data_IF_219619872834
#
_entry.id   IF_219619872834
#
_cell.length_a   1.000
_cell.length_b   1.000
_cell.length_c   1.000
_cell.angle_alpha   90.00
_cell.angle_beta   90.00
_cell.angle_gamma   90.00
#
_symmetry.space_group_name_H-M   'P 1'
#
loop_
_entity.id
_entity.type
_entity.pdbx_description
1 polymer ?
#
# COMPACT_ATOMS: atom_id res chain seq x y z
N UNK A 1 19.87 -46.10 12.25
CA UNK A 1 19.30 -46.32 11.48
C UNK A 1 17.90 -45.89 11.31
N UNK A 2 17.16 -45.52 12.25
CA UNK A 2 15.93 -45.08 12.13
C UNK A 2 15.92 -43.06 11.51
N UNK A 3 17.33 -42.21 12.16
CA UNK A 3 16.79 -41.09 11.58
C UNK A 3 17.04 -40.62 10.36
N UNK A 4 17.59 -41.64 9.94
CA UNK A 4 18.18 -41.43 8.05
C UNK A 4 16.72 -41.27 7.20
N UNK A 5 15.87 -42.49 7.92
CA UNK A 5 14.35 -42.42 7.18
C UNK A 5 13.65 -41.00 7.11
N UNK A 6 13.44 -40.51 8.63
CA UNK A 6 12.57 -39.20 8.67
C UNK A 6 13.32 -38.32 7.50
N UNK A 7 14.78 -37.79 7.40
CA UNK A 7 14.75 -36.86 6.57
C UNK A 7 14.84 -37.05 5.03
N UNK A 8 14.51 -38.34 4.73
CA UNK A 8 14.11 -38.32 3.23
C UNK A 8 12.52 -38.39 2.94
N UNK A 9 11.70 -38.35 4.01
CA UNK A 9 10.27 -38.20 3.89
C UNK A 9 10.27 -37.04 3.83
N UNK A 10 10.72 -35.81 4.67
CA UNK A 10 10.47 -34.27 4.94
C UNK A 10 11.26 -33.81 3.26
N UNK A 11 12.24 -34.38 3.14
CA UNK A 11 12.57 -33.69 1.66
C UNK A 11 11.59 -34.16 0.10
N UNK A 12 11.31 -35.78 0.77
CA UNK A 12 10.66 -36.35 -0.14
C UNK A 12 9.09 -35.29 -0.54
N UNK A 13 8.33 -34.82 0.51
CA UNK A 13 7.45 -34.09 0.76
C UNK A 13 7.83 -32.74 0.02
N UNK A 14 8.48 -32.07 0.70
CA UNK A 14 8.97 -30.55 -0.11
C UNK A 14 9.27 -30.60 -1.78
N UNK A 15 10.12 -31.83 -2.24
CA UNK A 15 9.91 -31.76 -3.98
C UNK A 15 8.92 -32.35 -4.33
N UNK A 16 7.56 -32.62 -3.84
CA UNK A 16 6.71 -33.17 -4.62
C UNK A 16 5.47 -32.13 -4.24
N UNK A 17 5.73 -30.80 -3.37
CA UNK A 17 4.94 -29.90 -2.83
C UNK A 17 5.27 -28.93 -3.99
N UNK A 18 6.83 -28.50 -4.23
CA UNK A 18 6.89 -27.65 -4.89
C UNK A 18 6.93 -28.08 -6.19
N UNK A 19 7.31 -29.37 -6.73
CA UNK A 19 6.91 -30.04 -7.76
C UNK A 19 5.66 -30.04 -8.36
N UNK A 20 4.45 -29.94 -7.69
CA UNK A 20 2.93 -29.79 -8.21
C UNK A 20 2.63 -28.30 -8.25
N UNK A 21 3.31 -27.48 -7.62
CA UNK A 21 3.17 -25.92 -7.71
C UNK A 21 4.16 -25.44 -8.89
N UNK A 22 5.52 -26.06 -9.34
CA UNK A 22 6.07 -25.80 -10.41
C UNK A 22 5.34 -26.26 -11.57
N UNK A 23 4.54 -27.32 -11.44
CA UNK A 23 3.64 -27.79 -12.68
C UNK A 23 2.52 -27.05 -12.89
N UNK A 24 1.50 -26.50 -12.03
CA UNK A 24 0.65 -26.14 -12.05
C UNK A 24 1.52 -24.38 -12.80
N UNK A 25 2.33 -24.10 -12.45
CA UNK A 25 2.90 -22.52 -12.89
C UNK A 25 3.03 -23.09 -14.58
N UNK A 26 4.42 -24.10 -14.83
CA UNK A 26 4.44 -24.36 -16.47
C UNK A 26 3.26 -24.88 -17.15
N UNK A 27 2.04 -25.50 -16.71
CA UNK A 27 0.91 -25.33 -17.58
C UNK A 27 0.61 -24.09 -17.73
N UNK A 28 0.34 -22.95 -16.72
CA UNK A 28 -0.22 -21.81 -17.08
C UNK A 28 0.23 -21.28 -18.07
N UNK A 29 1.88 -20.72 -17.74
CA UNK A 29 2.61 -20.36 -18.93
C UNK A 29 2.92 -20.57 -20.24
N UNK A 30 2.18 -22.21 -20.63
CA UNK A 30 2.43 -22.88 -22.04
C UNK A 30 0.90 -22.00 -22.07
N UNK A 31 -0.27 -21.95 -21.92
CA UNK A 31 -1.52 -21.84 -22.18
C UNK A 31 -1.43 -20.20 -22.46
N UNK A 32 -0.56 -19.82 -21.85
CA UNK A 32 -0.12 -18.07 -22.06
C UNK A 32 0.48 -18.00 -23.59
N UNK A 33 1.15 -18.68 -23.42
CA UNK A 33 2.41 -18.80 -25.18
C UNK A 33 1.36 -18.77 -26.65
N UNK A 34 0.31 -19.95 -26.26
CA UNK A 34 -0.72 -20.36 -27.31
C UNK A 34 -1.50 -19.35 -27.51
N UNK A 35 -1.80 -18.66 -26.37
CA UNK A 35 -3.16 -17.44 -26.74
C UNK A 35 -2.59 -15.91 -27.56
N UNK A 36 -1.36 -15.88 -27.86
CA UNK A 36 -1.07 -14.62 -27.99
C UNK A 36 -0.42 -14.48 -29.76
N UNK A 37 -0.98 -15.36 -30.20
CA UNK A 37 -1.25 -15.47 -32.15
C UNK A 37 -2.65 -15.23 -32.71
N UNK A 38 -3.24 -14.64 -31.88
CA UNK A 38 -4.45 -14.00 -32.61
C UNK A 38 -5.19 -12.88 -32.00
N UNK A 39 -5.35 -11.49 -32.44
CA UNK A 39 -5.72 -10.63 -32.08
C UNK A 39 -4.99 -9.39 -31.96
N UNK A 40 -4.46 -8.79 -33.33
CA UNK A 40 -4.44 -6.86 -33.82
C UNK A 40 -5.68 -6.66 -33.30
N UNK A 41 -6.01 -5.80 -32.37
CA UNK A 41 -6.61 -4.48 -32.03
C UNK A 41 -6.13 -3.60 -30.80
N UNK A 42 -5.80 -2.53 -31.84
CA UNK A 42 -5.32 -1.22 -30.92
C UNK A 42 -4.62 -0.75 -29.41
N UNK A 43 -3.09 -0.82 -29.63
CA UNK A 43 -2.34 -0.33 -29.03
C UNK A 43 -2.77 1.19 -28.53
N UNK A 44 -3.54 1.39 -27.44
CA UNK A 44 -3.21 2.78 -26.44
C UNK A 44 -1.89 2.19 -26.19
N UNK A 45 -1.01 3.17 -26.43
CA UNK A 45 0.03 2.79 -25.76
C UNK A 45 0.19 2.80 -23.95
N UNK A 46 0.32 1.96 -23.11
CA UNK A 46 0.33 1.98 -21.87
C UNK A 46 1.49 2.78 -21.69
N UNK A 47 1.20 4.12 -21.34
CA UNK A 47 1.80 5.55 -20.54
C UNK A 47 2.75 4.43 -19.48
N UNK A 48 4.22 4.58 -20.08
CA UNK A 48 4.92 3.87 -19.38
C UNK A 48 5.15 4.46 -18.26
N UNK A 49 5.80 3.71 -16.73
CA UNK A 49 6.03 4.86 -15.21
C UNK A 49 7.15 5.47 -15.55
N UNK A 50 7.55 6.95 -15.55
CA UNK A 50 8.15 7.63 -15.35
C UNK A 50 9.41 7.26 -14.06
N UNK A 51 10.68 7.72 -14.04
CA UNK A 51 11.47 7.39 -12.92
C UNK A 51 11.31 8.96 -12.89
N UNK A 52 11.55 9.13 -11.17
CA UNK A 52 11.78 10.31 -10.89
C UNK A 52 12.86 11.50 -11.22
N UNK A 53 12.80 12.47 -11.37
CA UNK A 53 14.13 13.07 -11.89
C UNK A 53 14.87 12.98 -10.94
N UNK A 54 16.64 13.24 -11.54
CA UNK A 54 17.77 12.45 -10.38
C UNK A 54 18.01 13.88 -9.04
N UNK A 55 17.12 15.29 -9.67
CA UNK A 55 17.21 15.91 -8.14
C UNK A 55 16.16 15.43 -7.54
N UNK A 56 15.06 14.55 -7.36
CA UNK A 56 14.43 14.05 -6.68
C UNK A 56 15.22 13.18 -5.86
N UNK A 57 15.95 12.69 -5.91
CA UNK A 57 16.89 11.94 -4.87
C UNK A 57 17.83 12.62 -4.07
N UNK A 58 17.71 13.77 -3.89
CA UNK A 58 18.91 14.73 -3.50
C UNK A 58 18.19 16.05 -2.69
N UNK A 59 18.79 16.39 -1.13
CA UNK A 59 18.22 16.81 -0.46
C UNK A 59 17.26 18.21 -1.13
N UNK A 60 16.24 18.21 -0.49
CA UNK A 60 15.56 19.47 -1.09
C UNK A 60 16.04 21.15 -0.02
N UNK A 61 15.71 22.44 -0.38
CA UNK A 61 15.96 23.42 -0.05
C UNK A 61 15.18 23.37 1.74
N UNK A 62 15.83 23.56 2.62
CA UNK A 62 15.43 23.77 3.77
C UNK A 62 13.78 23.97 4.13
N UNK A 63 13.16 25.34 3.41
CA UNK A 63 12.73 25.73 3.18
C UNK A 63 10.95 24.83 2.83
N UNK A 64 11.87 23.92 1.82
CA UNK A 64 10.95 22.71 0.76
C UNK A 64 10.72 21.02 1.65
N UNK A 65 11.92 21.15 2.78
CA UNK A 65 11.67 20.02 3.18
C UNK A 65 10.68 19.58 4.63
N UNK A 66 9.77 18.81 4.24
CA UNK A 66 8.72 18.10 5.30
C UNK A 66 10.05 17.39 6.72
N UNK A 67 9.15 18.08 7.75
CA UNK A 67 9.06 17.44 8.90
C UNK A 67 8.16 16.01 9.41
N UNK A 68 8.81 15.05 10.12
CA UNK A 68 8.57 13.99 10.81
C UNK A 68 8.31 13.70 11.84
N UNK A 69 7.10 13.65 12.69
CA UNK A 69 6.95 13.16 14.22
C UNK A 69 6.59 12.07 14.26
N UNK A 70 6.95 11.60 15.55
CA UNK A 70 6.02 10.37 16.44
C UNK A 70 5.02 10.94 17.01
N UNK A 71 3.93 10.02 16.65
CA UNK A 71 2.80 9.87 17.41
C UNK A 71 2.67 9.13 17.88
N UNK A 72 2.09 8.46 19.37
CA UNK A 72 1.95 7.57 19.90
C UNK A 72 0.39 7.49 19.95
N UNK A 73 -0.18 6.17 20.11
CA UNK A 73 -1.63 5.63 20.10
C UNK A 73 -1.58 4.87 21.22
N UNK A 74 -2.61 4.10 21.52
CA UNK A 74 -3.11 3.15 22.13
C UNK A 74 -4.19 1.89 21.30
N UNK A 75 -3.64 0.50 21.62
CA UNK A 75 -4.41 -0.22 20.92
C UNK A 75 -4.47 -1.55 21.59
N UNK A 76 -5.56 -2.53 21.29
CA UNK A 76 -5.99 -3.16 22.02
C UNK A 76 -5.86 -4.39 21.25
N UNK A 77 -4.77 -5.54 21.77
CA UNK A 77 -5.00 -7.03 20.95
C UNK A 77 -5.06 -8.29 22.10
N UNK A 78 -6.29 -9.24 22.21
CA UNK A 78 -6.64 -10.36 23.30
C UNK A 78 -6.52 -9.51 24.27
N UNK A 79 -7.22 -8.65 24.83
CA UNK A 79 -8.03 -7.76 26.14
C UNK A 79 -6.96 -6.80 26.36
N UNK A 80 -5.08 -6.79 25.95
CA UNK A 80 -3.75 -6.37 26.53
C UNK A 80 -3.90 -5.10 25.41
N UNK A 81 -4.17 -3.83 26.83
CA UNK A 81 -4.04 -2.58 25.65
C UNK A 81 -2.45 -2.35 25.74
N UNK A 82 -1.65 -1.75 24.79
CA UNK A 82 -0.02 -1.19 24.56
C UNK A 82 -0.43 -0.31 23.25
N UNK A 83 0.88 0.64 24.00
CA UNK A 83 1.19 1.85 23.22
C UNK A 83 1.57 1.05 21.46
N UNK A 84 1.45 1.54 20.79
CA UNK A 84 2.15 1.85 19.22
C UNK A 84 2.75 3.07 18.91
N UNK A 85 3.18 3.50 17.91
CA UNK A 85 3.68 4.59 17.47
C UNK A 85 3.53 4.37 15.79
N UNK A 86 3.40 5.66 15.25
CA UNK A 86 3.36 5.81 14.24
C UNK A 86 4.38 7.36 13.54
N UNK A 87 4.93 6.72 12.39
CA UNK A 87 5.68 8.42 11.88
C UNK A 87 4.87 9.59 10.88
N UNK A 88 4.86 10.47 11.27
CA UNK A 88 3.11 11.52 10.73
C UNK A 88 4.44 12.06 10.21
N UNK A 89 4.59 12.65 8.38
CA UNK A 89 5.34 13.54 7.50
C UNK A 89 4.24 14.54 7.85
N UNK A 90 4.97 15.72 7.69
CA UNK A 90 3.87 17.19 7.74
C UNK A 90 4.85 17.91 6.49
N UNK A 91 4.09 18.52 5.67
CA UNK A 91 4.98 19.42 4.71
C UNK A 91 5.43 20.29 5.46
N UNK A 92 6.39 21.06 4.13
CA UNK A 92 7.32 22.32 4.60
C UNK A 92 6.26 23.34 5.32
N UNK A 93 5.23 23.73 4.40
CA UNK A 93 4.41 25.09 4.81
C UNK A 93 3.08 24.24 5.87
N UNK A 94 3.62 23.44 5.99
CA UNK A 94 2.63 22.90 7.63
C UNK A 94 1.74 23.68 8.74
N UNK A 95 0.28 24.01 8.50
CA UNK A 95 0.00 24.78 9.67
C UNK A 95 -1.25 24.46 9.72
N UNK A 96 -1.20 24.29 11.16
CA UNK A 96 -2.51 24.16 12.11
C UNK A 96 -4.19 25.21 11.88
N UNK A 97 -3.46 26.45 11.44
CA UNK A 97 -4.78 27.51 11.01
C UNK A 97 -5.18 27.45 10.06
N UNK A 98 -4.73 26.74 9.09
CA UNK A 98 -4.58 26.69 7.80
C UNK A 98 -6.26 26.52 7.41
N UNK A 99 -6.57 28.06 5.85
CA UNK A 99 -7.80 28.03 5.81
C UNK A 99 -8.74 26.50 5.50
N UNK A 100 -7.44 25.90 4.54
CA UNK A 100 -7.88 24.09 4.21
C UNK A 100 -6.99 23.32 4.49
N UNK A 101 -8.01 22.41 5.04
CA UNK A 101 -7.39 21.40 5.85
C UNK A 101 -6.08 20.42 4.84
N UNK A 102 -5.77 19.25 5.01
CA UNK A 102 -5.12 18.91 4.60
C UNK A 102 -5.42 17.18 3.85
N UNK A 103 -5.20 16.88 2.82
CA UNK A 103 -5.27 15.20 2.65
C UNK A 103 -4.18 14.08 3.43
N UNK A 104 -4.89 13.44 3.78
CA UNK A 104 -3.81 12.45 4.77
C UNK A 104 -4.01 11.29 4.00
N UNK A 105 -2.57 10.44 3.48
CA UNK A 105 -2.10 9.39 2.94
C UNK A 105 -1.63 8.46 4.18
N UNK A 106 -2.47 7.71 4.58
CA UNK A 106 -1.95 6.12 5.37
C UNK A 106 -0.66 5.12 4.42
N UNK A 107 0.26 4.85 4.92
CA UNK A 107 1.62 4.48 4.25
C UNK A 107 2.32 3.14 5.11
N UNK A 108 1.48 2.07 4.87
CA UNK A 108 2.46 0.18 5.25
C UNK A 108 3.05 0.12 4.95
N UNK A 109 4.24 -0.47 5.86
CA UNK A 109 5.50 -1.11 5.33
C UNK A 109 5.29 -2.52 5.01
N UNK A 110 6.22 -3.09 4.11
CA UNK A 110 6.49 -4.72 4.10
C UNK A 110 6.61 -5.36 5.15
N UNK A 111 6.55 -6.97 4.81
CA UNK A 111 7.30 -7.85 6.24
C UNK A 111 9.09 -7.59 6.56
N UNK A 112 9.14 -7.37 7.65
CA UNK A 112 10.20 -7.32 7.90
C UNK A 112 10.97 -5.67 7.65
N UNK A 113 10.37 -4.83 7.45
CA UNK A 113 10.57 -3.33 7.22
C UNK A 113 9.67 -2.39 8.37
N UNK A 114 9.74 -1.10 8.32
CA UNK A 114 9.35 -0.30 9.32
C UNK A 114 8.83 1.07 8.66
N UNK A 115 8.04 2.01 9.85
CA UNK A 115 7.53 3.51 8.76
C UNK A 115 8.65 4.04 8.36
N UNK A 116 10.11 3.48 9.10
CA UNK A 116 11.68 4.77 9.26
C UNK A 116 12.10 4.27 7.14
N UNK A 117 11.51 2.94 6.81
CA UNK A 117 11.85 2.75 5.56
C UNK A 117 11.69 3.70 4.19
N UNK A 118 10.50 4.53 4.77
CA UNK A 118 9.33 5.31 4.28
C UNK A 118 10.12 6.68 4.69
N UNK A 119 10.15 6.76 6.03
CA UNK A 119 10.43 8.35 6.06
C UNK A 119 11.27 9.00 6.90
N UNK A 120 12.22 8.08 6.45
CA UNK A 120 13.44 8.52 8.03
C UNK A 120 13.54 8.32 9.64
N UNK A 121 14.99 8.46 10.05
CA UNK A 121 14.12 7.91 11.43
C UNK A 121 14.32 9.68 12.24
N UNK A 122 13.14 10.09 12.95
CA UNK A 122 12.81 10.85 13.64
C UNK A 122 14.56 11.55 14.17
N UNK A 123 14.75 12.66 14.57
CA UNK A 123 16.08 13.04 15.21
C UNK A 123 17.36 12.94 14.76
N UNK A 124 17.61 11.83 13.45
CA UNK A 124 18.47 11.75 12.56
C UNK A 124 18.62 12.89 12.04
N UNK A 125 19.62 12.48 10.75
CA UNK A 125 19.74 12.61 9.06
C UNK A 125 19.58 11.49 8.29
N UNK A 126 19.31 10.43 8.53
CA UNK A 126 18.66 9.09 7.31
C UNK A 126 17.48 9.64 6.78
N UNK A 127 18.00 10.15 4.97
CA UNK A 127 17.24 10.62 4.07
C UNK A 127 17.03 9.28 3.50
N UNK A 128 15.46 8.87 3.22
CA UNK A 128 14.85 8.07 2.45
C UNK A 128 14.63 8.59 0.99
N UNK A 129 14.67 7.54 -0.37
CA UNK A 129 14.51 7.93 -1.34
C UNK A 129 13.16 8.21 -1.54
N UNK A 130 11.87 7.67 -0.64
CA UNK A 130 10.52 8.29 -1.06
C UNK A 130 10.18 9.65 -0.20
N UNK A 131 10.93 9.88 0.79
CA UNK A 131 10.88 11.18 1.49
C UNK A 131 11.39 11.95 0.65
N UNK A 132 12.40 12.14 0.41
CA UNK A 132 12.96 12.59 -0.87
C UNK A 132 12.72 13.17 -2.20
N UNK A 133 11.64 12.54 -2.69
CA UNK A 133 10.69 12.52 -3.76
C UNK A 133 9.78 13.25 -3.52
N UNK A 134 9.08 12.39 -2.35
CA UNK A 134 7.73 13.25 -1.69
C UNK A 134 7.82 15.31 -1.49
N UNK A 135 9.26 15.35 -0.92
CA UNK A 135 9.41 16.75 -0.43
C UNK A 135 9.29 17.67 -1.65
N UNK A 136 10.16 17.17 -2.72
CA UNK A 136 10.50 17.71 -3.86
C UNK A 136 8.89 17.83 -4.74
N UNK A 137 7.95 16.43 -4.81
CA UNK A 137 6.79 16.51 -5.16
C UNK A 137 5.77 17.79 -5.12
N UNK A 138 5.87 17.58 -3.69
CA UNK A 138 5.01 18.83 -3.17
C UNK A 138 6.04 20.36 -3.63
N UNK A 139 6.99 20.62 -3.37
CA UNK A 139 7.54 21.43 -3.95
C UNK A 139 7.73 21.93 -4.96
N UNK A 140 7.79 20.89 -6.01
CA UNK A 140 7.48 21.92 -7.43
C UNK A 140 5.75 21.39 -8.05
N UNK A 141 4.86 21.19 -7.25
CA UNK A 141 3.35 21.38 -6.98
C UNK A 141 2.98 19.72 -7.60
N UNK A 142 3.72 18.73 -7.84
CA UNK A 142 3.27 17.42 -8.65
C UNK A 142 2.01 17.37 -7.62
N UNK A 143 2.03 17.24 -6.63
CA UNK A 143 0.92 16.52 -5.55
C UNK A 143 0.55 18.44 -4.52
N UNK A 144 -0.34 17.74 -4.23
CA UNK A 144 -0.58 18.48 -3.21
C UNK A 144 0.09 18.80 -2.08
N UNK A 145 0.15 19.72 -0.98
CA UNK A 145 0.67 19.46 0.01
C UNK A 145 0.12 18.45 1.06
N UNK A 146 0.12 17.26 1.77
CA UNK A 146 -0.37 15.95 2.48
C UNK A 146 0.03 15.76 3.70
N UNK A 147 -0.62 15.23 4.40
CA UNK A 147 0.04 14.34 5.71
C UNK A 147 0.15 12.97 4.90
N UNK A 148 1.43 12.33 5.19
CA UNK A 148 1.34 10.96 5.67
C UNK A 148 1.36 10.64 6.61
N UNK A 149 0.75 9.33 6.97
CA UNK A 149 1.12 8.72 8.51
C UNK A 149 1.31 7.43 8.07
N UNK A 150 2.44 6.93 8.68
CA UNK A 150 3.19 5.56 8.21
C UNK A 150 3.27 4.73 10.01
N UNK A 151 2.18 4.01 9.87
CA UNK A 151 2.22 2.93 11.41
C UNK A 151 2.69 1.93 10.50
N UNK A 152 2.55 1.01 11.66
CA UNK A 152 3.17 -0.51 11.83
C UNK A 152 1.91 -1.38 12.22
N UNK A 153 1.88 -2.54 11.36
CA UNK A 153 1.12 -3.61 11.60
C UNK A 153 1.78 -4.66 12.82
N UNK A 154 2.96 -4.34 13.09
CA UNK A 154 3.71 -5.07 14.14
C UNK A 154 3.21 -4.72 15.65
N UNK A 155 3.60 -5.22 16.87
CA UNK A 155 3.00 -4.79 17.65
C UNK A 155 4.44 -4.03 18.48
N UNK A 156 5.32 -4.39 18.05
CA UNK A 156 6.76 -3.69 18.40
C UNK A 156 8.10 -4.53 17.20
N UNK A 157 8.91 -4.01 17.25
CA UNK A 157 10.03 -4.76 16.33
C UNK A 157 10.63 -5.48 16.48
N UNK A 158 10.31 -5.90 17.94
CA UNK A 158 10.69 -7.50 18.32
C UNK A 158 9.95 -8.77 17.95
N UNK A 159 8.59 -8.22 17.35
CA UNK A 159 7.85 -9.51 17.05
C UNK A 159 7.56 -8.86 15.63
N UNK A 160 8.75 -9.26 14.71
CA UNK A 160 8.33 -9.29 13.56
C UNK A 160 8.68 -10.79 13.39
N UNK A 161 7.63 -11.41 12.29
CA UNK A 161 7.39 -12.58 12.14
C UNK A 161 8.44 -13.08 11.58
N UNK A 162 9.21 -14.13 10.88
CA UNK A 162 9.65 -15.30 10.69
C UNK A 162 9.69 -15.50 9.45
N UNK A 163 7.97 -15.60 9.06
CA UNK A 163 7.36 -16.06 7.55
C UNK A 163 6.56 -14.65 7.31
N UNK A 164 6.43 -14.18 6.16
CA UNK A 164 5.71 -13.68 5.86
C UNK A 164 4.34 -13.85 5.89
N UNK A 165 4.05 -14.79 5.49
CA UNK A 165 2.50 -15.54 5.87
C UNK A 165 2.53 -15.17 7.37
N UNK A 166 2.69 -15.13 8.31
CA UNK A 166 2.63 -15.22 9.36
C UNK A 166 2.01 -13.73 9.44
N UNK A 167 2.37 -12.74 8.33
CA UNK A 167 1.48 -11.02 8.52
C UNK A 167 0.45 -10.59 8.29
N UNK A 168 0.02 -12.11 7.34
CA UNK A 168 -1.52 -11.60 6.86
C UNK A 168 -2.34 -11.57 8.08
N UNK A 169 -2.42 -12.30 9.18
CA UNK A 169 -3.25 -11.98 10.25
C UNK A 169 -3.06 -10.89 11.05
N UNK A 170 -1.94 -10.47 11.32
CA UNK A 170 -1.29 -9.56 11.57
C UNK A 170 -2.31 -7.88 10.76
N UNK A 171 -1.90 -8.03 9.52
CA UNK A 171 -2.25 -7.24 8.44
C UNK A 171 -4.22 -6.50 8.18
N UNK A 172 -4.51 -7.83 8.19
CA UNK A 172 -5.51 -8.01 8.69
C UNK A 172 -6.61 -7.71 10.28
N UNK A 173 -5.78 -8.08 11.12
CA UNK A 173 -6.71 -7.63 12.44
C UNK A 173 -6.07 -5.86 12.25
N UNK A 174 -4.95 -5.30 11.90
CA UNK A 174 -4.69 -3.75 11.78
C UNK A 174 -5.80 -3.17 10.96
N UNK A 175 -6.31 -3.33 9.84
CA UNK A 175 -7.67 -2.86 8.84
C UNK A 175 -8.94 -3.24 9.57
N UNK A 176 -8.86 -4.60 10.23
CA UNK A 176 -10.80 -4.50 11.10
C UNK A 176 -10.76 -3.94 12.36
N UNK A 177 -9.29 -3.77 13.41
CA UNK A 177 -9.45 -3.23 14.38
C UNK A 177 -8.93 -2.14 14.49
N UNK A 178 -7.89 -2.10 14.37
CA UNK A 178 -6.54 -0.81 14.64
C UNK A 178 -6.71 0.72 13.94
N UNK A 179 -6.88 0.86 12.74
CA UNK A 179 -6.95 1.89 11.82
C UNK A 179 -7.64 2.90 12.20
N UNK A 180 -9.17 2.30 12.36
CA UNK A 180 -10.02 3.25 12.05
C UNK A 180 -11.14 3.44 13.70
N UNK A 181 -10.44 2.61 14.80
CA UNK A 181 -10.94 2.86 16.15
C UNK A 181 -9.78 3.55 16.82
N UNK A 182 -8.40 3.26 16.53
CA UNK A 182 -7.21 4.19 17.65
C UNK A 182 -6.37 4.90 16.83
N UNK A 183 -6.32 4.64 15.65
CA UNK A 183 -5.29 5.08 14.77
C UNK A 183 -5.67 6.55 14.66
N UNK A 184 -6.75 6.67 13.56
CA UNK A 184 -7.59 7.46 12.95
C UNK A 184 -8.01 8.49 13.84
N UNK A 185 -8.55 8.39 14.83
CA UNK A 185 -8.87 9.21 15.99
C UNK A 185 -7.84 10.13 16.32
N UNK A 186 -6.52 9.47 17.07
CA UNK A 186 -5.48 10.29 17.13
C UNK A 186 -5.03 11.27 16.05
N UNK A 187 -5.00 11.09 14.87
CA UNK A 187 -4.67 11.67 13.83
C UNK A 187 -5.53 12.70 13.64
N UNK A 188 -6.49 12.82 13.48
CA UNK A 188 -7.75 13.69 13.61
C UNK A 188 -7.39 14.58 14.21
N UNK A 189 -7.67 14.04 15.91
CA UNK A 189 -7.31 15.06 16.99
C UNK A 189 -5.61 16.25 16.81
N UNK A 190 -4.91 15.51 16.07
CA UNK A 190 -3.59 15.82 16.73
C UNK A 190 -3.53 17.18 15.49
N UNK A 191 -3.67 16.60 13.94
CA UNK A 191 -3.61 17.39 12.86
C UNK A 191 -4.76 17.98 12.07
N UNK A 192 -4.47 18.70 11.31
CA UNK A 192 -5.44 19.66 10.56
C UNK A 192 -6.08 18.77 9.59
N UNK A 193 -6.75 18.07 9.62
CA UNK A 193 -7.25 17.18 8.82
C UNK A 193 -8.87 17.90 8.08
N UNK A 194 -9.25 17.11 6.87
CA UNK A 194 -10.81 17.48 6.37
C UNK A 194 -11.51 16.48 7.86
N UNK A 195 -10.89 15.53 8.80
CA UNK A 195 -12.39 14.82 9.62
C UNK A 195 -12.80 16.39 10.54
N UNK A 196 -14.15 16.19 11.08
CA UNK A 196 -14.48 17.20 11.69
C UNK A 196 -14.14 16.77 12.74
N UNK A 197 -13.87 15.47 13.50
CA UNK A 197 -13.47 14.57 14.89
C UNK A 197 -13.05 13.61 14.80
N UNK A 198 -13.34 12.91 15.69
CA UNK A 198 -12.46 11.50 15.87
C UNK A 198 -13.42 10.55 16.27
N UNK A 199 -15.19 10.60 15.78
CA UNK A 199 -16.21 9.86 15.54
C UNK A 199 -16.21 9.05 14.56
N UNK A 200 -16.43 7.72 14.37
CA UNK A 200 -16.25 7.14 12.84
C UNK A 200 -17.19 7.81 11.97
N UNK A 201 -18.29 8.59 12.31
CA UNK A 201 -19.23 9.15 11.38
C UNK A 201 -18.23 10.37 10.79
N UNK A 202 -17.55 11.43 11.71
CA UNK A 202 -16.63 12.18 11.49
C UNK A 202 -15.76 11.98 10.89
N UNK A 203 -15.23 10.71 10.75
CA UNK A 203 -14.21 10.22 10.08
C UNK A 203 -14.31 10.11 8.48
N UNK A 204 -15.41 9.10 8.76
CA UNK A 204 -16.56 8.68 7.19
C UNK A 204 -16.48 10.03 6.16
N UNK A 205 -16.80 10.90 6.96
CA UNK A 205 -17.31 12.45 6.38
C UNK A 205 -15.40 12.73 5.55
N UNK A 206 -14.67 12.77 5.75
CA UNK A 206 -13.61 13.03 5.40
C UNK A 206 -12.65 12.22 4.14
N UNK A 207 -13.93 10.89 3.98
CA UNK A 207 -13.58 9.56 3.22
C UNK A 207 -12.85 10.06 1.96
N UNK A 208 -13.23 10.97 1.02
CA UNK A 208 -12.78 12.13 0.15
C UNK A 208 -11.52 12.43 -0.14
N UNK A 209 -10.87 12.53 1.13
CA UNK A 209 -9.25 13.32 1.49
C UNK A 209 -8.39 11.98 2.34
N UNK A 210 -8.71 11.25 2.47
CA UNK A 210 -8.53 9.87 2.80
C UNK A 210 -7.54 8.68 2.06
N UNK A 211 -6.40 8.59 2.14
CA UNK A 211 -5.64 7.44 1.09
C UNK A 211 -5.02 6.14 1.98
N UNK A 212 -5.09 5.28 1.21
CA UNK A 212 -4.32 3.86 2.14
C UNK A 212 -3.08 3.49 0.87
N UNK A 213 -2.43 3.63 1.14
CA UNK A 213 -1.18 2.60 0.41
C UNK A 213 -0.30 1.93 1.28
N UNK A 214 0.58 0.99 0.40
CA UNK A 214 0.99 -0.06 1.45
C UNK A 214 2.12 -0.37 0.42
N UNK A 215 3.32 -1.03 0.43
CA UNK A 215 4.57 -1.59 -0.43
C UNK A 215 4.59 -3.29 0.13
N UNK A 216 4.84 -4.62 -0.57
CA UNK A 216 4.69 -5.58 -0.05
C UNK A 216 3.97 -6.15 0.76
N UNK A 217 4.42 -6.33 1.54
CA UNK A 217 2.64 -6.68 2.71
C UNK A 217 2.26 -5.69 3.50
N UNK A 218 2.68 -4.74 3.05
CA UNK A 218 1.58 -3.33 3.44
C UNK A 218 0.61 -3.34 1.77
N UNK A 219 1.18 -3.65 0.80
CA UNK A 219 -0.09 -3.67 -0.07
C UNK A 219 -1.39 -4.47 -0.07
N UNK A 220 -0.62 -5.86 0.91
CA UNK A 220 -1.81 -6.62 1.18
C UNK A 220 -2.60 -6.02 2.64
N UNK A 221 -2.36 -5.58 3.58
CA UNK A 221 -2.89 -4.59 4.79
C UNK A 221 -3.83 -3.38 3.55
N UNK A 222 -3.34 -3.07 2.51
CA UNK A 222 -4.19 -2.11 1.04
C UNK A 222 -5.37 -2.82 0.78
N UNK A 223 -5.49 -4.04 0.56
CA UNK A 223 -6.52 -4.49 -0.46
C UNK A 223 -7.01 -4.52 1.63
N UNK A 224 -7.13 -5.67 2.57
CA UNK A 224 -7.77 -5.41 3.40
C UNK A 224 -8.22 -3.94 3.99
N UNK A 225 -7.66 -3.27 3.52
CA UNK A 225 -8.65 -1.79 3.83
C UNK A 225 -9.51 -1.46 3.33
N UNK A 226 -9.24 -1.57 1.78
CA UNK A 226 -10.12 -1.33 0.89
C UNK A 226 -11.12 -2.31 1.04
N UNK A 227 -11.17 -3.58 1.34
CA UNK A 227 -12.21 -4.97 1.99
C UNK A 227 -13.06 -4.29 3.11
N UNK A 228 -12.51 -3.60 3.68
CA UNK A 228 -13.33 -3.69 5.24
C UNK A 228 -13.53 -1.93 5.39
N UNK A 229 -12.57 -1.24 4.67
CA UNK A 229 -13.03 0.39 5.31
C UNK A 229 -13.23 1.23 4.13
N UNK A 230 -14.00 0.55 3.49
CA UNK A 230 -14.35 1.59 1.94
C UNK A 230 -15.20 2.86 2.75
N UNK A 231 -16.02 2.82 3.76
CA UNK A 231 -16.50 3.88 4.05
C UNK A 231 -15.79 5.32 5.05
N UNK A 232 -14.65 4.80 5.04
CA UNK A 232 -13.18 5.66 5.37
C UNK A 232 -12.50 6.18 4.62
N UNK A 233 -12.33 5.35 3.51
CA UNK A 233 -11.50 5.88 1.98
C UNK A 233 -11.89 5.55 1.13
N UNK A 234 -11.45 6.40 0.28
CA UNK A 234 -11.60 6.78 -1.43
C UNK A 234 -10.58 6.44 -2.45
N UNK A 235 -9.76 6.43 -1.79
CA UNK A 235 -7.76 6.43 -2.62
C UNK A 235 -7.18 4.87 -1.48
N UNK A 236 -6.58 4.51 -2.94
CA UNK A 236 -5.73 2.91 -2.45
C UNK A 236 -4.78 2.91 -3.98
N UNK A 237 -3.70 2.37 -3.11
CA UNK A 237 -2.25 2.64 -3.86
C UNK A 237 -1.54 1.30 -3.17
N UNK A 238 -1.64 0.43 -3.39
CA UNK A 238 -1.65 -1.30 -3.08
C UNK A 238 0.17 -1.26 -4.41
N UNK A 239 0.64 -1.29 -3.88
CA UNK A 239 2.13 -1.86 -4.30
C UNK A 239 2.74 -3.24 -4.38
N UNK A 240 3.67 -3.34 -5.25
CA UNK A 240 4.48 -5.00 -5.42
C UNK A 240 3.80 -6.00 -4.24
N UNK A 241 2.66 -5.93 -3.93
CA UNK A 241 1.26 -7.26 -3.58
C UNK A 241 0.18 -7.42 -3.82
N UNK A 242 0.26 -8.72 -3.78
CA UNK A 242 -1.43 -9.93 -4.22
C UNK A 242 -2.35 -8.81 -3.16
N UNK A 243 -3.45 -8.86 -4.20
CA UNK A 243 -4.21 -9.30 -3.42
C UNK A 243 -4.93 -10.27 -2.51
N UNK A 244 -5.03 -10.23 -1.22
CA UNK A 244 -5.38 -11.78 -0.53
C UNK A 244 -6.32 -12.31 -0.30
N UNK A 245 -7.78 -11.45 -0.92
CA UNK A 245 -8.95 -11.99 -1.00
C UNK A 245 -9.61 -12.00 -2.83
N UNK A 246 -10.58 -13.24 -2.85
CA UNK A 246 -11.25 -13.29 -4.28
C UNK A 246 -11.37 -11.88 -5.26
N UNK A 247 -11.67 -11.90 -6.11
CA UNK A 247 -11.93 -10.67 -7.06
C UNK A 247 -13.76 -10.50 -6.49
N UNK A 248 -14.40 -11.12 -5.80
CA UNK A 248 -15.59 -11.39 -5.96
C UNK A 248 -16.38 -11.12 -4.91
N UNK A 249 -15.59 -11.36 -3.89
CA UNK A 249 -15.07 -10.32 -2.10
C UNK A 249 -15.36 -9.27 -2.45
N UNK A 250 -14.22 -8.97 -2.98
CA UNK A 250 -13.88 -7.17 -3.17
C UNK A 250 -14.99 -6.47 -4.27
N UNK A 251 -15.48 -7.33 -4.92
CA UNK A 251 -16.72 -6.12 -5.42
C UNK A 251 -17.83 -6.57 -4.68
N UNK A 252 -18.30 -7.37 -4.13
CA UNK A 252 -19.07 -7.83 -2.52
C UNK A 252 -19.12 -6.54 -1.66
N UNK A 253 -17.32 -6.39 -1.04
CA UNK A 253 -17.36 -5.48 -0.29
C UNK A 253 -18.02 -4.12 -0.70
N UNK A 254 -17.62 -3.94 -1.99
CA UNK A 254 -18.06 -2.35 -2.47
C UNK A 254 -19.75 -1.76 -2.81
N UNK A 255 -20.40 -3.14 -2.98
CA UNK A 255 -22.16 -2.97 -2.74
C UNK A 255 -22.35 -2.93 -1.55
N UNK A 256 -22.15 -3.97 -0.34
CA UNK A 256 -21.93 -3.96 0.86
C UNK A 256 -21.63 -2.65 2.02
N UNK A 257 -21.12 -1.75 0.94
CA UNK A 257 -20.76 -0.12 1.44
C UNK A 257 -21.18 0.59 0.72
N UNK A 258 -22.77 0.46 -0.14
CA UNK A 258 -23.59 1.21 -0.24
C UNK A 258 -22.78 2.05 -1.76
N UNK A 259 -21.82 1.09 -2.38
CA UNK A 259 -21.12 2.36 -3.41
C UNK A 259 -21.07 1.81 -4.55
N UNK A 260 -20.83 2.13 -5.51
CA UNK A 260 -20.53 2.54 -6.94
C UNK A 260 -18.85 2.33 -7.76
N UNK A 261 -18.82 2.42 -8.76
CA UNK A 261 -17.84 2.64 -9.47
C UNK A 261 -17.27 3.63 -9.29
N UNK A 262 -17.98 4.80 -8.99
CA UNK A 262 -17.37 6.43 -9.17
C UNK A 262 -17.03 6.62 -8.02
N UNK A 263 -17.12 5.85 -7.03
CA UNK A 263 -17.00 6.28 -5.61
C UNK A 263 -15.80 6.20 -5.06
N UNK A 264 -14.61 4.97 -5.70
CA UNK A 264 -13.31 4.85 -5.30
C UNK A 264 -12.41 4.64 -6.73
N UNK A 265 -11.06 5.19 -5.86
CA UNK A 265 -9.62 4.70 -7.31
C UNK A 265 -8.55 3.62 -6.27
N UNK A 266 -8.60 3.28 -7.01
CA UNK A 266 -7.35 2.63 -7.01
C UNK A 266 -5.94 2.47 -7.73
N UNK A 267 -4.97 2.86 -7.55
CA UNK A 267 -3.41 3.13 -8.18
C UNK A 267 -2.84 1.71 -8.01
N UNK A 268 -3.03 0.64 -8.51
CA UNK A 268 -2.21 -0.55 -8.00
C UNK A 268 -1.33 -0.11 -9.18
N UNK A 269 -0.05 -1.11 -8.28
CA UNK A 269 1.21 -1.01 -9.55
C UNK A 269 2.24 -1.71 -8.32
N UNK A 270 3.55 -2.85 -9.62
CA UNK A 270 4.26 -3.63 -9.14
C UNK A 270 5.93 -3.25 -10.12
N UNK A 271 6.79 -3.85 -9.75
CA UNK A 271 7.93 -4.13 -10.49
C UNK A 271 7.97 -4.58 -11.63
N UNK A 272 8.43 -4.34 -12.86
CA UNK A 272 8.16 -5.30 -13.62
C UNK A 272 9.36 -6.49 -13.67
N UNK A 273 10.64 -6.61 -12.79
CA UNK A 273 11.48 -7.61 -12.36
C UNK A 273 11.22 -8.10 -11.15
N UNK A 274 10.22 -7.54 -10.04
CA UNK A 274 9.70 -8.13 -9.11
C UNK A 274 9.19 -9.20 -9.34
N UNK A 275 9.05 -10.19 -8.55
CA UNK A 275 8.30 -12.09 -8.29
C UNK A 275 7.08 -11.30 -7.97
N UNK A 276 6.35 -10.64 -6.86
CA UNK A 276 5.09 -10.23 -6.72
C UNK A 276 4.07 -9.98 -7.87
N UNK A 277 4.40 -9.61 -9.00
CA UNK A 277 3.68 -9.15 -10.26
C UNK A 277 3.56 -10.61 -10.58
N UNK A 278 4.00 -11.61 -10.19
CA UNK A 278 2.91 -13.01 -11.09
C UNK A 278 1.93 -13.52 -9.98
N UNK A 279 1.40 -12.91 -8.82
CA UNK A 279 0.81 -13.13 -8.39
C UNK A 279 -1.07 -11.34 -8.62
N UNK A 280 -0.10 -10.17 -8.55
CA UNK A 280 -0.66 -9.65 -8.52
C UNK A 280 -1.21 -9.00 -9.99
N UNK A 281 -0.74 -9.44 -10.85
CA UNK A 281 -1.28 -9.31 -12.43
C UNK A 281 -2.13 -9.99 -12.76
N UNK A 282 -2.63 -11.30 -12.62
CA UNK A 282 -3.78 -11.89 -12.21
C UNK A 282 -4.51 -11.08 -11.50
N UNK A 283 -4.95 -11.21 -10.29
CA UNK A 283 -5.24 -10.35 -9.53
C UNK A 283 -6.07 -9.30 -9.69
N UNK A 284 -5.17 -8.35 -10.51
CA UNK A 284 -6.36 -7.00 -11.25
C UNK A 284 -7.07 -7.33 -12.20
N UNK A 285 -6.57 -8.58 -13.19
CA UNK A 285 -7.36 -8.54 -14.27
C UNK A 285 -8.80 -9.73 -13.93
N UNK A 286 -8.06 -10.28 -12.61
CA UNK A 286 -9.89 -11.24 -12.37
C UNK A 286 -10.72 -9.48 -11.52
N UNK A 287 -10.07 -9.03 -11.04
CA UNK A 287 -10.71 -7.50 -10.56
C UNK A 287 -11.62 -6.73 -11.67
N UNK A 288 -10.79 -6.51 -12.97
CA UNK A 288 -11.62 -6.30 -13.89
C UNK A 288 -12.96 -7.08 -14.68
N UNK A 289 -12.68 -7.80 -14.54
CA UNK A 289 -14.12 -8.75 -14.49
C UNK A 289 -15.26 -8.72 -13.80
N UNK A 290 -15.23 -7.94 -12.68
CA UNK A 290 -16.26 -7.51 -11.84
C UNK A 290 -16.43 -6.27 -12.76
N UNK A 291 -18.04 -5.99 -12.73
CA UNK A 291 -18.11 -4.32 -13.17
C UNK A 291 -18.11 -3.27 -12.40
N UNK A 292 -17.93 -3.27 -11.16
CA UNK A 292 -17.67 -2.54 -10.82
C UNK A 292 -16.27 -2.16 -10.50
N UNK A 293 -15.36 -2.79 -10.94
CA UNK A 293 -13.60 -2.26 -11.30
C UNK A 293 -13.88 -2.12 -12.37
N UNK A 294 -13.53 -0.65 -12.90
CA UNK A 294 -12.91 -0.60 -14.20
C UNK A 294 -11.72 0.08 -14.07
N UNK A 295 -11.01 0.42 -16.03
CA UNK A 295 -10.16 1.11 -16.03
C UNK A 295 -9.92 2.43 -15.50
N UNK A 296 -11.23 3.03 -15.23
CA UNK A 296 -10.98 4.30 -14.60
C UNK A 296 -11.02 4.23 -13.30
N UNK A 297 -11.06 3.34 -12.28
CA UNK A 297 -11.43 3.72 -11.44
C UNK A 297 -10.31 2.56 -10.23
N UNK A 298 -9.56 1.66 -11.40
CA UNK A 298 -8.56 0.78 -11.27
C UNK A 298 -7.20 0.61 -12.45
N UNK A 299 -6.72 1.61 -12.24
CA UNK A 299 -5.36 1.92 -12.87
C UNK A 299 -4.51 1.03 -12.21
N UNK A 300 -3.87 0.52 -13.33
CA UNK A 300 -2.58 -0.55 -12.96
C UNK A 300 -1.27 -0.81 -13.67
N UNK A 301 0.01 -0.46 -13.66
CA UNK A 301 1.23 -0.11 -13.65
C UNK A 301 2.04 -1.01 -13.55
N UNK A 302 3.26 -1.25 -14.45
CA UNK A 302 4.56 -1.94 -14.19
C UNK A 302 5.54 -0.92 -14.45
N UNK A 303 7.00 -0.75 -13.40
CA UNK A 303 7.96 -0.21 -13.79
C UNK A 303 8.78 -0.95 -14.05
N UNK A 304 9.05 -0.92 -15.34
CA UNK A 304 9.58 -1.83 -16.05
C UNK A 304 10.44 -2.43 -15.97
N UNK A 305 11.62 -1.86 -14.97
CA UNK A 305 12.94 -2.55 -14.51
C UNK A 305 13.06 -2.39 -13.13
N UNK A 306 12.00 -1.98 -12.39
CA UNK A 306 11.65 -1.93 -10.87
C UNK A 306 12.19 -3.20 -10.48
N UNK A 307 12.64 -3.73 -9.22
CA UNK A 307 13.05 -5.41 -8.51
C UNK A 307 11.73 -5.02 -7.25
N UNK A 308 12.07 -5.71 -6.36
CA UNK A 308 11.18 -5.10 -4.93
C UNK A 308 12.05 -4.79 -3.88
N UNK A 309 11.81 -3.44 -4.49
CA UNK A 309 13.19 -2.94 -3.75
C UNK A 309 12.93 -1.01 -3.71
N UNK A 310 13.73 -0.45 -2.85
CA UNK A 310 13.29 0.75 -2.31
C UNK A 310 13.31 1.74 -3.55
N UNK A 311 13.99 2.15 -4.48
CA UNK A 311 14.05 2.17 -5.70
C UNK A 311 12.51 2.05 -6.46
N UNK A 312 12.21 0.80 -6.91
CA UNK A 312 11.42 0.71 -7.47
C UNK A 312 9.71 1.19 -6.63
N UNK A 313 9.62 0.87 -5.34
CA UNK A 313 8.12 1.62 -5.00
C UNK A 313 8.28 3.23 -4.60
N UNK A 314 9.39 4.17 -4.72
CA UNK A 314 9.96 4.85 -4.96
C UNK A 314 9.31 5.36 -6.01
N UNK A 315 9.63 5.27 -7.62
CA UNK A 315 9.14 4.83 -8.65
C UNK A 315 7.79 4.52 -9.09
N UNK A 316 7.07 3.39 -8.22
CA UNK A 316 5.76 3.69 -8.65
C UNK A 316 4.66 3.96 -7.42
N UNK A 317 5.57 4.96 -6.35
CA UNK A 317 4.73 6.37 -5.71
C UNK A 317 4.90 7.41 -6.91
N UNK A 318 5.50 7.67 -7.06
CA UNK A 318 5.86 9.02 -7.80
C UNK A 318 4.69 8.84 -9.27
N UNK A 319 4.22 7.73 -9.58
CA UNK A 319 3.66 7.94 -10.62
C UNK A 319 2.31 7.61 -10.02
N UNK A 320 1.89 6.83 -9.19
CA UNK A 320 0.71 6.96 -8.38
C UNK A 320 -0.06 8.14 -7.46
N UNK A 321 0.61 8.66 -6.91
CA UNK A 321 0.54 9.84 -6.68
C UNK A 321 -0.09 11.25 -6.72
N UNK A 322 0.25 11.69 -8.12
CA UNK A 322 -0.31 12.62 -8.50
C UNK A 322 -2.40 12.24 -8.98
N UNK A 323 -2.01 11.35 -8.87
CA UNK A 323 -3.91 10.42 -9.33
C UNK A 323 -4.81 10.24 -8.34
N UNK A 324 -4.30 10.30 -7.32
CA UNK A 324 -5.02 10.55 -5.52
C UNK A 324 -4.87 11.85 -5.31
N UNK A 325 -5.97 12.05 -4.93
CA UNK A 325 -6.93 13.38 -4.40
C UNK A 325 -7.51 14.65 -5.49
N UNK A 326 -7.32 13.56 -6.67
CA UNK A 326 -7.95 14.62 -7.44
C UNK A 326 -9.87 14.57 -7.62
N UNK A 327 -10.26 15.77 -7.71
CA UNK A 327 -11.46 16.14 -7.70
C UNK A 327 -11.72 17.72 -8.64
#
# INVERSE_FOLDING_TARGET
MRIRLFQVIVVLIILIGGGVCYMRYTQQAQFEKQSVNKGNTSSQSEKRMVVPPKRYLQQASRDQRGSVKKVTYQTTEQHVQYSKQALVYLPADYRQDRQKPYDVLYLMHGWNMSASDFLGETGTNQMTRWKLMLDHAIAEKRIKPLIVVAPTYYQDRTKITSDWDDDLPLNRRFATQELTNDLMPVIASQFHTYATGTQPSQLQQARDHQAFAGFSMGSATTWFVFQYDLKFFRYFMPMSGPNASDAAVMAKSVKSAGLNQDDFFIAASVGGADSTKYAMKPAIKSLWRQSVFTKDNLWYREDQHGGHDEQSFTNQSYNALPLLFKQ
#
